data_IF_928282948809
#
_entry.id   IF_928282948809
#
_cell.length_a   1.000
_cell.length_b   1.000
_cell.length_c   1.000
_cell.angle_alpha   90.00
_cell.angle_beta   90.00
_cell.angle_gamma   90.00
#
_symmetry.space_group_name_H-M   'P 1'
#
loop_
_entity.id
_entity.type
_entity.pdbx_description
1 polymer ?
#
# COMPACT_ATOMS: atom_id res chain seq x y z
N UNK A 1 19.77 9.10 -11.75
CA UNK A 1 18.79 9.45 -10.55
C UNK A 1 17.92 8.63 -10.17
N UNK A 2 18.06 8.13 -9.10
CA UNK A 2 17.20 7.54 -8.36
C UNK A 2 15.70 8.07 -8.03
N UNK A 3 14.81 7.31 -8.27
CA UNK A 3 13.60 8.53 -8.08
C UNK A 3 13.02 7.87 -6.60
N UNK A 4 12.52 9.42 -6.37
CA UNK A 4 12.02 9.29 -4.81
C UNK A 4 10.96 8.67 -4.86
N UNK A 5 10.16 8.01 -5.15
CA UNK A 5 9.13 6.84 -5.18
C UNK A 5 10.23 5.92 -5.32
N UNK A 6 10.83 5.36 -5.04
CA UNK A 6 11.61 3.93 -5.12
C UNK A 6 11.24 4.06 -2.99
N UNK A 7 11.70 5.03 -2.58
CA UNK A 7 11.93 5.04 -0.72
C UNK A 7 10.36 4.23 -0.06
N UNK A 8 8.99 4.60 -1.18
CA UNK A 8 7.60 4.41 -1.18
C UNK A 8 7.18 3.21 -1.24
N UNK A 9 7.87 2.82 -2.29
CA UNK A 9 7.70 1.25 -2.85
C UNK A 9 8.43 0.00 -2.29
N UNK A 10 10.01 0.62 -1.66
CA UNK A 10 10.61 -1.02 -1.50
C UNK A 10 11.00 -0.14 0.10
N UNK A 11 10.72 -1.42 0.67
CA UNK A 11 11.11 -1.40 1.97
C UNK A 11 12.62 -1.69 1.96
N UNK A 12 12.92 -2.42 1.90
CA UNK A 12 14.59 -3.38 1.74
C UNK A 12 15.24 -2.18 1.40
N UNK A 13 15.05 -1.05 0.22
CA UNK A 13 15.67 -0.03 0.29
C UNK A 13 15.30 1.17 1.26
N UNK A 14 14.67 1.56 1.82
CA UNK A 14 14.38 2.17 3.18
C UNK A 14 15.52 1.99 4.29
N UNK A 15 15.40 0.29 4.49
CA UNK A 15 16.21 -0.63 5.93
C UNK A 15 17.90 0.05 5.28
N UNK A 16 18.42 0.15 3.80
CA UNK A 16 19.99 0.24 3.66
C UNK A 16 19.86 1.62 3.33
N UNK A 17 19.29 2.36 4.24
CA UNK A 17 19.07 4.32 4.75
C UNK A 17 18.67 5.10 5.59
N UNK A 18 18.26 4.09 6.66
CA UNK A 18 17.51 4.10 7.82
C UNK A 18 18.35 5.18 8.70
N UNK A 19 19.80 3.83 8.84
CA UNK A 19 20.79 5.10 9.78
C UNK A 19 21.20 6.48 9.56
N UNK A 20 20.89 7.13 8.41
CA UNK A 20 21.17 8.30 7.65
C UNK A 20 20.28 9.48 8.45
N UNK A 21 20.23 9.25 10.16
CA UNK A 21 19.76 10.19 10.07
C UNK A 21 19.57 11.57 10.16
N UNK A 22 21.06 11.60 10.27
CA UNK A 22 21.47 13.49 10.03
C UNK A 22 20.73 14.09 8.83
N UNK A 23 19.92 13.63 7.91
CA UNK A 23 19.43 14.23 6.70
C UNK A 23 18.14 15.08 6.91
N UNK A 24 17.86 14.42 8.32
CA UNK A 24 16.84 14.88 8.90
C UNK A 24 16.95 16.76 8.87
N UNK A 25 17.85 16.80 9.84
CA UNK A 25 18.18 18.13 9.90
C UNK A 25 18.93 19.11 9.43
N UNK A 26 19.12 18.54 8.10
CA UNK A 26 19.64 19.35 6.88
C UNK A 26 18.77 19.95 6.01
N UNK A 27 17.52 19.10 5.63
CA UNK A 27 15.80 19.55 5.03
C UNK A 27 15.47 20.61 6.06
N UNK A 28 15.55 20.42 7.73
CA UNK A 28 14.90 21.27 7.92
C UNK A 28 14.79 21.04 9.80
N UNK A 29 15.64 21.78 10.79
CA UNK A 29 15.54 21.45 11.93
C UNK A 29 14.53 21.04 12.72
N UNK A 30 14.87 19.32 13.06
CA UNK A 30 14.20 18.91 13.68
C UNK A 30 14.39 18.81 15.97
N UNK A 31 13.23 20.14 16.10
CA UNK A 31 13.20 20.24 17.57
C UNK A 31 12.75 18.59 18.04
N UNK A 32 13.79 17.88 19.05
CA UNK A 32 13.49 17.38 19.65
C UNK A 32 13.20 17.35 21.40
N UNK A 33 12.46 16.39 22.26
CA UNK A 33 12.08 16.86 23.35
C UNK A 33 13.26 16.82 24.28
N UNK A 34 13.14 17.17 25.54
CA UNK A 34 14.01 17.82 26.34
C UNK A 34 15.52 16.50 26.73
N UNK A 35 15.02 15.30 26.14
CA UNK A 35 15.91 14.43 26.57
C UNK A 35 16.60 14.13 25.37
N UNK A 36 16.94 14.99 24.48
CA UNK A 36 17.60 15.20 23.28
C UNK A 36 17.33 13.75 22.50
N UNK A 37 16.54 12.77 22.11
CA UNK A 37 16.80 11.60 21.67
C UNK A 37 15.18 11.37 21.02
N UNK A 38 13.73 12.00 21.41
CA UNK A 38 12.62 11.68 20.81
C UNK A 38 11.94 13.01 20.53
N UNK A 39 10.69 12.42 19.69
CA UNK A 39 10.51 13.71 19.25
C UNK A 39 8.47 13.13 19.74
N UNK A 40 7.63 13.46 19.42
CA UNK A 40 6.14 13.17 19.71
C UNK A 40 5.51 13.33 18.44
N UNK A 41 4.23 12.26 18.47
CA UNK A 41 3.14 12.72 17.09
C UNK A 41 2.89 13.85 16.66
N UNK A 42 2.92 14.91 17.58
CA UNK A 42 2.15 16.50 17.58
C UNK A 42 3.52 17.07 16.48
N UNK A 43 4.94 17.26 17.31
CA UNK A 43 6.02 17.37 17.04
C UNK A 43 6.54 16.79 15.34
N UNK A 44 6.30 15.47 15.21
CA UNK A 44 6.73 14.84 13.76
C UNK A 44 5.85 15.42 12.96
N UNK A 45 4.01 15.64 13.14
CA UNK A 45 2.91 16.59 12.24
C UNK A 45 3.56 17.89 11.60
N UNK A 46 3.72 18.51 12.54
CA UNK A 46 4.39 19.86 12.99
C UNK A 46 5.79 19.68 11.89
N UNK A 47 6.52 18.92 11.77
CA UNK A 47 7.78 18.97 11.19
C UNK A 47 7.47 18.86 9.60
N UNK A 48 6.07 17.35 9.40
CA UNK A 48 6.01 17.40 8.19
C UNK A 48 5.57 18.34 7.43
N UNK A 49 4.64 19.26 7.82
CA UNK A 49 3.39 20.25 7.67
C UNK A 49 1.98 19.01 7.53
N UNK A 50 1.77 18.05 8.16
CA UNK A 50 1.00 17.28 7.88
C UNK A 50 0.04 17.21 9.33
N UNK A 51 -1.14 16.70 9.20
CA UNK A 51 -1.90 16.73 10.20
C UNK A 51 -1.54 15.37 11.58
N UNK A 52 -1.95 15.39 13.03
CA UNK A 52 -1.96 14.50 13.58
C UNK A 52 -2.52 13.28 12.73
N UNK A 53 -3.75 13.57 12.65
CA UNK A 53 -4.34 12.21 11.90
C UNK A 53 -3.55 11.36 10.52
N UNK A 54 -2.88 11.79 10.12
CA UNK A 54 -2.02 11.60 8.89
C UNK A 54 -0.81 10.75 9.60
N UNK A 55 -0.21 11.53 10.65
CA UNK A 55 1.18 10.43 11.16
C UNK A 55 0.15 9.26 11.81
N UNK A 56 -0.90 9.69 12.52
CA UNK A 56 -1.42 8.32 13.65
C UNK A 56 -1.95 7.31 12.40
N UNK A 57 -2.46 7.72 11.19
CA UNK A 57 -2.76 6.46 10.28
C UNK A 57 -1.49 5.73 9.75
N UNK A 58 -0.44 6.68 9.19
CA UNK A 58 0.55 5.97 9.09
C UNK A 58 1.45 5.09 10.13
N UNK A 59 1.21 5.51 11.13
CA UNK A 59 1.55 4.75 12.36
C UNK A 59 0.68 3.80 12.57
N UNK A 60 -0.11 3.47 12.15
CA UNK A 60 -1.07 2.17 11.76
C UNK A 60 -0.88 1.35 11.05
N UNK A 61 -0.67 2.05 10.00
CA UNK A 61 -0.20 1.32 8.54
C UNK A 61 1.02 0.43 8.43
N UNK A 62 2.30 1.28 8.70
CA UNK A 62 3.35 0.21 9.37
C UNK A 62 4.01 0.32 10.54
N UNK A 63 3.27 0.00 11.39
CA UNK A 63 3.60 -0.41 12.85
C UNK A 63 4.94 -1.21 12.69
N UNK A 64 4.73 -2.50 12.43
CA UNK A 64 6.20 -3.16 12.88
C UNK A 64 7.40 -2.40 12.59
N UNK A 65 7.54 -1.86 11.03
CA UNK A 65 8.70 -1.07 10.33
C UNK A 65 8.56 0.11 11.30
N UNK A 66 8.02 0.51 11.69
CA UNK A 66 8.42 1.75 12.98
C UNK A 66 9.08 1.49 14.10
N UNK A 67 8.48 0.32 15.08
CA UNK A 67 8.77 -0.47 16.33
C UNK A 67 10.10 -0.87 15.64
N UNK A 68 10.87 -1.79 14.59
CA UNK A 68 11.68 -2.16 14.60
C UNK A 68 12.89 -1.25 14.20
N UNK A 69 12.11 0.87 14.11
CA UNK A 69 12.94 1.76 14.26
C UNK A 69 12.72 2.19 15.25
N UNK A 70 12.56 1.94 16.33
CA UNK A 70 12.40 2.20 18.06
C UNK A 70 11.15 3.23 17.97
N UNK A 71 10.65 3.12 17.57
CA UNK A 71 9.10 3.87 17.54
C UNK A 71 8.66 3.06 19.02
N UNK A 72 8.02 4.24 19.89
CA UNK A 72 6.85 3.03 21.16
C UNK A 72 5.94 4.34 21.86
N UNK A 73 4.96 3.41 22.33
CA UNK A 73 4.01 3.95 22.65
C UNK A 73 4.36 3.53 24.04
N UNK A 74 4.47 4.98 25.43
CA UNK A 74 4.45 4.66 26.70
C UNK A 74 2.81 4.71 27.25
N UNK A 75 2.87 4.23 28.15
CA UNK A 75 1.17 3.95 28.83
C UNK A 75 1.74 3.85 30.54
N UNK A 76 0.55 4.01 30.86
CA UNK A 76 0.59 3.82 32.15
C UNK A 76 2.05 4.16 33.32
N UNK A 77 2.42 3.22 34.29
CA UNK A 77 3.87 3.63 34.57
C UNK A 77 4.93 4.09 34.37
N UNK A 78 5.10 3.47 32.66
CA UNK A 78 6.58 3.78 32.29
C UNK A 78 6.22 5.54 31.63
N UNK A 79 4.95 5.87 31.17
CA UNK A 79 4.68 7.15 31.06
C UNK A 79 5.07 7.72 32.39
N UNK A 80 4.55 7.36 33.91
CA UNK A 80 4.77 8.24 34.54
C UNK A 80 6.41 8.57 35.50
N UNK A 81 7.24 7.50 34.81
CA UNK A 81 8.24 7.46 35.26
C UNK A 81 9.11 8.36 34.11
N UNK A 82 8.94 8.35 32.93
CA UNK A 82 9.38 8.73 31.99
C UNK A 82 9.48 10.73 31.86
N UNK A 83 8.07 10.85 32.17
CA UNK A 83 7.53 12.38 32.75
C UNK A 83 8.39 12.51 33.60
N UNK A 84 8.88 11.98 34.56
CA UNK A 84 9.44 12.25 35.69
C UNK A 84 11.06 12.57 35.56
N UNK A 85 11.58 11.63 34.42
CA UNK A 85 12.60 12.15 34.28
C UNK A 85 13.10 13.01 33.41
N UNK A 86 12.57 13.28 32.05
CA UNK A 86 12.08 14.11 30.84
C UNK A 86 11.59 15.47 30.97
N UNK A 87 11.03 15.75 32.40
CA UNK A 87 11.06 17.22 32.87
C UNK A 87 9.35 17.30 32.05
N UNK A 88 8.76 16.46 31.26
CA UNK A 88 7.56 16.92 30.25
C UNK A 88 6.33 16.87 30.99
N UNK A 89 5.73 18.15 31.37
CA UNK A 89 4.57 18.11 31.61
C UNK A 89 3.33 17.92 31.04
N UNK A 90 3.40 16.45 30.67
CA UNK A 90 2.04 16.57 29.72
C UNK A 90 0.75 15.69 30.20
N UNK A 91 -0.51 16.10 30.57
CA UNK A 91 -2.07 15.47 30.78
C UNK A 91 -1.95 14.10 30.04
N UNK A 92 -1.70 13.75 29.26
CA UNK A 92 -2.14 12.93 28.55
C UNK A 92 -1.64 11.07 28.83
N UNK A 93 -2.98 10.47 28.71
CA UNK A 93 -2.48 9.26 29.49
C UNK A 93 -1.66 8.12 28.59
N UNK A 94 -1.36 8.35 27.35
CA UNK A 94 -0.31 7.59 26.50
C UNK A 94 0.46 8.81 25.88
N UNK A 95 1.78 8.48 25.44
CA UNK A 95 2.55 9.31 24.64
C UNK A 95 3.57 8.79 23.39
N UNK A 96 3.27 8.45 22.52
CA UNK A 96 3.74 8.23 21.68
C UNK A 96 5.46 8.67 20.69
N UNK A 97 6.27 7.65 21.18
CA UNK A 97 8.00 8.62 21.20
C UNK A 97 8.76 7.99 19.77
N UNK A 98 9.28 9.00 19.32
CA UNK A 98 10.03 8.60 17.36
C UNK A 98 11.03 8.83 17.61
N UNK A 99 12.30 8.17 17.31
CA UNK A 99 13.50 8.07 17.79
C UNK A 99 13.90 9.00 16.29
N UNK A 100 14.74 9.53 16.01
CA UNK A 100 15.40 9.71 14.71
C UNK A 100 15.36 9.44 13.65
N UNK A 101 15.49 7.79 13.87
CA UNK A 101 15.71 7.06 12.82
C UNK A 101 13.54 6.26 12.51
N UNK A 102 13.13 6.40 13.82
CA UNK A 102 11.70 6.39 13.11
C UNK A 102 10.86 7.64 12.67
N UNK A 103 11.56 9.04 12.94
CA UNK A 103 11.24 10.06 12.20
C UNK A 103 11.43 10.19 10.47
N UNK A 104 12.79 9.12 10.57
CA UNK A 104 13.64 9.20 8.86
C UNK A 104 12.87 8.66 8.70
N UNK A 105 11.95 7.23 8.97
CA UNK A 105 11.12 6.11 8.64
C UNK A 105 9.61 6.91 7.95
N UNK A 106 9.43 7.68 9.11
CA UNK A 106 7.87 8.28 8.22
C UNK A 106 8.50 9.28 7.17
N UNK A 107 9.37 10.37 7.32
CA UNK A 107 9.90 10.90 5.63
C UNK A 107 10.00 9.94 4.95
N UNK A 108 10.49 8.48 4.53
CA UNK A 108 10.50 7.60 4.01
C UNK A 108 9.15 7.01 3.16
N UNK A 109 7.79 7.31 4.34
CA UNK A 109 6.46 6.34 3.72
C UNK A 109 5.45 7.58 3.93
N UNK A 110 5.94 8.77 4.12
CA UNK A 110 4.52 9.95 3.60
C UNK A 110 4.83 10.71 2.46
N UNK A 111 3.67 10.21 1.74
CA UNK A 111 3.52 10.48 0.10
C UNK A 111 3.21 12.09 0.18
N UNK A 112 2.38 12.51 0.98
CA UNK A 112 1.70 13.76 0.42
C UNK A 112 2.50 14.85 1.32
N UNK A 113 3.74 14.94 1.59
CA UNK A 113 4.21 15.69 2.29
C UNK A 113 5.45 16.42 1.60
N UNK A 114 5.90 17.79 1.51
CA UNK A 114 7.21 18.24 0.49
C UNK A 114 8.03 18.12 1.26
N UNK A 115 8.53 18.61 3.02
CA UNK A 115 9.59 17.88 3.58
C UNK A 115 9.70 16.60 3.30
N UNK A 116 8.75 15.76 3.17
CA UNK A 116 8.91 14.31 3.08
C UNK A 116 9.76 13.84 1.97
N UNK A 117 9.26 14.67 0.68
CA UNK A 117 9.92 14.48 -0.41
C UNK A 117 11.25 14.93 -0.63
N UNK A 118 11.60 16.42 -0.48
CA UNK A 118 12.71 16.99 0.07
C UNK A 118 14.17 15.67 0.93
N UNK A 119 13.62 14.86 1.92
CA UNK A 119 14.14 14.37 2.78
C UNK A 119 14.57 13.06 1.86
N UNK A 120 13.31 12.47 0.95
CA UNK A 120 13.64 11.14 0.42
C UNK A 120 14.69 11.67 -0.73
N UNK A 121 14.25 12.95 -1.75
CA UNK A 121 15.69 13.14 -2.76
C UNK A 121 17.06 13.34 -2.56
N UNK A 122 17.13 14.16 -0.84
CA UNK A 122 18.18 14.51 -0.45
C UNK A 122 19.02 12.51 -0.15
N UNK A 123 18.02 11.96 0.34
CA UNK A 123 18.89 10.40 1.30
C UNK A 123 19.14 9.51 0.02
N UNK A 124 18.29 9.77 -0.99
CA UNK A 124 19.03 8.98 -2.53
C UNK A 124 20.46 9.31 -3.04
N UNK A 125 20.34 11.34 -3.31
CA UNK A 125 21.89 11.48 -3.91
C UNK A 125 22.77 11.38 -2.91
N UNK A 126 22.21 11.30 -1.95
CA UNK A 126 23.92 10.91 -0.87
C UNK A 126 23.89 9.83 -1.03
N UNK A 127 22.94 9.00 -0.94
CA UNK A 127 23.51 7.34 -1.32
C UNK A 127 24.47 7.48 -2.44
N UNK A 128 24.16 7.81 -3.38
CA UNK A 128 24.45 8.22 -4.64
C UNK A 128 25.88 8.36 -5.21
N UNK A 129 26.12 9.69 -3.65
CA UNK A 129 27.69 10.01 -3.78
C UNK A 129 28.54 9.21 -3.57
N UNK A 130 28.36 8.33 -2.19
CA UNK A 130 28.94 7.29 -1.62
C UNK A 130 29.57 6.42 -2.18
N UNK A 131 28.75 5.40 -3.19
CA UNK A 131 29.38 4.34 -3.49
C UNK A 131 30.29 4.77 -4.86
N UNK A 132 31.09 5.78 -4.99
CA UNK A 132 31.87 6.22 -6.10
C UNK A 132 33.46 6.62 -5.72
N UNK A 133 34.08 6.09 -4.21
CA UNK A 133 35.11 6.65 -4.15
C UNK A 133 36.24 5.02 -3.82
N UNK A 134 36.90 5.34 -4.15
CA UNK A 134 38.03 4.12 -4.18
C UNK A 134 39.18 4.08 -3.12
N UNK A 135 39.99 2.95 -2.47
CA UNK A 135 40.38 3.02 -1.65
C UNK A 135 41.63 1.65 -1.49
N UNK A 136 42.63 1.60 -1.57
CA UNK A 136 44.08 1.49 -1.43
C UNK A 136 45.06 0.89 0.34
N UNK A 137 45.80 -0.16 -0.01
CA UNK A 137 46.23 -1.01 1.24
C UNK A 137 47.45 -2.09 0.95
N UNK A 138 48.06 -1.87 1.74
CA UNK A 138 49.26 -3.25 2.14
C UNK A 138 50.26 -3.78 3.42
N UNK A 139 50.92 -4.43 3.29
CA UNK A 139 50.76 -5.18 4.74
C UNK A 139 52.76 -5.75 4.06
N UNK A 140 53.13 -6.17 5.91
CA UNK A 140 54.37 -6.84 5.85
C UNK A 140 54.47 -7.35 7.52
N UNK A 141 55.88 -8.53 7.45
CA UNK A 141 56.10 -9.21 8.72
C UNK A 141 57.34 -10.01 8.46
N UNK A 142 58.39 -10.55 9.21
CA UNK A 142 58.81 -11.84 9.70
C UNK A 142 60.20 -11.26 10.53
N UNK A 143 60.29 -12.66 11.77
CA UNK A 143 61.75 -13.19 12.00
C UNK A 143 61.38 -14.61 12.42
N UNK A 144 62.68 -15.77 12.62
CA UNK A 144 62.20 -16.78 12.98
C UNK A 144 63.84 -17.39 12.99
N UNK A 145 63.85 -18.60 13.32
CA UNK A 145 65.04 -19.67 13.65
C UNK A 145 64.63 -21.12 14.12
N UNK A 146 63.72 -21.22 15.43
CA UNK A 146 63.78 -22.71 16.65
C UNK A 146 62.20 -22.81 16.16
N UNK A 147 61.85 -22.38 14.85
CA UNK A 147 60.63 -23.18 14.70
C UNK A 147 60.65 -24.41 13.65
N UNK A 148 61.52 -24.00 12.42
CA UNK A 148 61.91 -24.24 11.36
C UNK A 148 62.19 -26.12 11.52
N UNK A 149 62.73 -26.19 12.62
CA UNK A 149 62.68 -28.04 13.11
C UNK A 149 61.15 -28.54 13.33
N UNK A 150 60.71 -27.75 14.23
CA UNK A 150 59.21 -28.21 14.71
C UNK A 150 58.37 -27.91 13.34
N UNK A 151 58.51 -26.74 12.33
CA UNK A 151 57.93 -26.48 11.35
C UNK A 151 58.21 -27.74 10.18
N UNK A 152 59.35 -28.04 10.13
CA UNK A 152 59.90 -28.96 9.22
C UNK A 152 59.37 -30.70 9.47
N UNK A 153 58.94 -31.11 10.73
CA UNK A 153 58.14 -32.18 11.13
C UNK A 153 56.48 -32.22 10.68
N UNK A 154 56.19 -31.08 11.66
CA UNK A 154 55.13 -30.71 11.38
C UNK A 154 54.69 -30.46 10.14
N UNK A 155 54.95 -30.01 8.72
CA UNK A 155 54.94 -29.70 7.81
C UNK A 155 55.03 -31.01 7.11
N UNK A 156 56.19 -31.81 7.47
CA UNK A 156 56.21 -33.12 6.30
C UNK A 156 54.58 -34.54 7.12
N UNK A 157 54.18 -34.07 8.21
CA UNK A 157 52.83 -34.81 9.15
C UNK A 157 51.98 -34.16 8.24
N UNK A 158 51.29 -33.02 8.34
CA UNK A 158 50.32 -32.42 7.85
C UNK A 158 50.60 -32.12 6.38
N UNK A 159 51.29 -32.22 5.24
CA UNK A 159 51.30 -32.47 4.02
C UNK A 159 51.32 -34.04 3.17
N UNK A 160 51.26 -34.88 4.26
CA UNK A 160 51.43 -35.81 3.57
C UNK A 160 49.73 -36.53 4.20
N UNK A 161 48.94 -36.24 4.83
CA UNK A 161 47.97 -37.19 5.76
C UNK A 161 46.78 -36.07 5.78
N UNK A 162 46.92 -34.35 6.03
CA UNK A 162 46.12 -33.91 6.56
C UNK A 162 46.05 -32.77 5.39
N UNK A 163 46.67 -32.44 4.37
CA UNK A 163 46.86 -31.47 3.51
C UNK A 163 45.84 -32.57 2.49
N UNK A 164 45.99 -33.69 2.11
CA UNK A 164 44.98 -34.62 0.94
C UNK A 164 43.80 -34.44 1.14
N UNK A 165 43.91 -35.21 2.64
CA UNK A 165 42.61 -34.64 2.98
C UNK A 165 41.52 -33.76 2.96
N UNK A 166 42.16 -32.15 3.20
CA UNK A 166 41.84 -31.14 3.41
C UNK A 166 41.64 -30.75 1.93
N UNK A 167 42.45 -30.97 1.07
CA UNK A 167 42.13 -30.37 -0.11
C UNK A 167 40.99 -31.71 -1.16
N UNK A 168 40.89 -32.98 -0.91
CA UNK A 168 39.25 -33.71 -1.27
C UNK A 168 38.31 -33.37 -0.45
N UNK A 169 38.38 -32.32 0.60
CA UNK A 169 37.21 -31.94 1.50
C UNK A 169 36.47 -30.55 0.34
N UNK A 170 38.15 -29.74 0.41
CA UNK A 170 37.82 -28.25 -0.48
C UNK A 170 37.19 -29.03 -2.11
N UNK A 171 37.63 -29.28 -2.21
CA UNK A 171 37.11 -29.91 -3.70
C UNK A 171 35.53 -30.70 -3.71
N UNK A 172 35.48 -31.50 -2.62
CA UNK A 172 33.77 -31.99 -2.49
C UNK A 172 32.81 -31.09 -2.25
N UNK A 173 33.67 -30.33 -1.07
CA UNK A 173 32.79 -28.37 -0.83
C UNK A 173 32.81 -27.72 -1.96
N UNK A 174 33.40 -27.53 -2.68
CA UNK A 174 33.62 -27.13 -4.14
C UNK A 174 32.70 -27.20 -4.57
N UNK A 175 32.59 -28.78 -5.05
CA UNK A 175 31.85 -29.33 -6.27
C UNK A 175 30.18 -28.80 -5.56
N UNK A 176 29.80 -29.17 -4.52
CA UNK A 176 28.76 -29.30 -3.52
C UNK A 176 28.34 -27.71 -3.87
N UNK A 177 28.93 -26.53 -3.50
CA UNK A 177 28.82 -25.02 -3.56
C UNK A 177 28.77 -24.74 -5.23
N UNK A 178 29.37 -24.95 -5.80
CA UNK A 178 29.13 -25.10 -7.58
C UNK A 178 27.24 -25.44 -8.10
N UNK A 179 27.53 -26.69 -7.57
CA UNK A 179 25.85 -27.03 -7.75
C UNK A 179 24.97 -26.83 -7.07
N UNK A 180 25.16 -26.07 -6.38
CA UNK A 180 24.30 -25.35 -5.08
C UNK A 180 23.64 -23.80 -5.58
N UNK A 181 24.84 -23.35 -6.40
CA UNK A 181 24.74 -22.03 -7.49
C UNK A 181 24.29 -22.15 -8.48
N UNK A 182 24.64 -23.40 -9.16
CA UNK A 182 23.63 -23.75 -10.43
C UNK A 182 22.31 -24.02 -10.27
N UNK A 183 21.87 -24.89 -9.46
CA UNK A 183 21.12 -24.91 -8.69
C UNK A 183 19.77 -23.64 -8.48
N UNK A 184 20.69 -22.58 -8.04
CA UNK A 184 20.11 -21.90 -7.26
C UNK A 184 19.86 -20.61 -8.81
N UNK A 185 20.81 -20.62 -9.23
CA UNK A 185 20.90 -20.18 -11.02
C UNK A 185 19.69 -20.40 -11.90
N UNK A 186 19.39 -21.37 -11.66
CA UNK A 186 18.21 -22.12 -12.81
C UNK A 186 16.62 -22.00 -11.90
N UNK A 187 16.61 -22.05 -10.51
CA UNK A 187 15.91 -21.39 -9.91
C UNK A 187 15.27 -20.12 -10.11
N UNK A 188 16.66 -18.99 -9.89
CA UNK A 188 16.39 -17.58 -10.62
C UNK A 188 15.69 -17.54 -11.87
N UNK A 189 16.49 -18.23 -13.09
CA UNK A 189 15.97 -18.65 -14.13
C UNK A 189 14.47 -19.32 -14.77
N UNK A 190 13.74 -20.19 -13.57
CA UNK A 190 12.77 -20.21 -13.42
C UNK A 190 11.81 -19.36 -13.43
N UNK A 191 11.84 -18.66 -11.96
CA UNK A 191 11.14 -17.75 -11.66
C UNK A 191 10.57 -16.45 -12.47
N UNK A 192 12.28 -16.24 -13.30
CA UNK A 192 12.26 -15.35 -14.14
C UNK A 192 11.43 -15.58 -15.22
N UNK A 193 11.35 -16.88 -16.08
CA UNK A 193 10.15 -17.67 -17.29
C UNK A 193 8.89 -17.14 -16.77
N UNK A 194 8.27 -17.40 -14.83
CA UNK A 194 7.14 -17.41 -14.60
C UNK A 194 6.30 -16.21 -14.37
N UNK A 195 7.45 -14.93 -14.07
CA UNK A 195 6.71 -14.15 -13.95
C UNK A 195 6.43 -13.30 -15.21
N UNK A 196 7.39 -13.59 -16.49
CA UNK A 196 7.28 -13.29 -17.56
C UNK A 196 6.05 -13.31 -18.28
N UNK A 197 5.48 -15.46 -17.87
CA UNK A 197 4.50 -15.70 -18.38
C UNK A 197 2.96 -14.97 -17.34
N UNK A 198 3.47 -14.42 -16.67
CA UNK A 198 2.55 -14.31 -15.36
C UNK A 198 2.23 -12.57 -16.01
N UNK A 199 3.38 -11.72 -16.45
CA UNK A 199 2.72 -10.39 -17.13
C UNK A 199 2.43 -11.01 -18.39
N UNK A 200 2.65 -11.65 -18.80
CA UNK A 200 2.02 -12.71 -20.43
C UNK A 200 0.54 -12.92 -20.50
N UNK A 201 0.08 -13.26 -19.45
CA UNK A 201 -1.10 -13.38 -18.89
C UNK A 201 -1.94 -12.80 -18.66
N UNK A 202 -1.70 -12.02 -17.83
CA UNK A 202 -2.17 -10.36 -17.50
C UNK A 202 -2.30 -9.50 -18.17
N UNK A 203 -1.43 -9.34 -19.11
CA UNK A 203 -1.47 -8.69 -20.87
C UNK A 203 -2.49 -9.05 -21.45
N UNK A 204 -2.54 -10.28 -21.45
CA UNK A 204 -3.16 -11.14 -22.17
C UNK A 204 -5.12 -10.83 -21.79
N UNK A 205 -4.83 -11.04 -20.67
CA UNK A 205 -6.38 -10.66 -19.72
C UNK A 205 -6.81 -9.07 -19.81
N UNK A 206 -5.94 -8.36 -19.45
CA UNK A 206 -6.14 -7.37 -20.22
C UNK A 206 -6.10 -6.32 -21.35
N UNK A 207 -5.61 -7.08 -22.23
CA UNK A 207 -6.52 -7.29 -23.62
C UNK A 207 -7.69 -7.77 -23.63
N UNK A 208 -8.00 -8.48 -23.23
CA UNK A 208 -9.41 -9.64 -23.32
C UNK A 208 -10.49 -8.25 -22.67
N UNK A 209 -9.82 -7.99 -21.54
CA UNK A 209 -11.33 -6.79 -20.94
C UNK A 209 -11.35 -5.33 -21.52
N UNK A 210 -10.29 -5.21 -22.26
CA UNK A 210 -10.49 -4.04 -22.67
C UNK A 210 -10.88 -3.49 -23.99
N UNK A 211 -11.02 -4.50 -24.79
CA UNK A 211 -11.16 -4.30 -26.22
C UNK A 211 -12.61 -4.35 -26.69
N UNK A 212 -13.68 -5.12 -26.31
CA UNK A 212 -15.15 -4.63 -26.13
C UNK A 212 -15.47 -3.66 -25.35
N UNK A 213 -15.40 -3.74 -24.14
CA UNK A 213 -15.78 -2.64 -23.30
C UNK A 213 -15.80 -1.29 -22.90
N UNK A 214 -14.28 -0.57 -23.66
CA UNK A 214 -14.21 0.61 -23.34
C UNK A 214 -15.18 1.34 -23.87
N UNK A 215 -15.57 1.30 -25.45
CA UNK A 215 -16.60 2.23 -26.10
C UNK A 215 -18.03 2.25 -24.89
N UNK A 216 -18.38 1.52 -24.50
CA UNK A 216 -19.35 1.04 -23.47
C UNK A 216 -19.50 2.10 -22.28
N UNK A 217 -18.80 2.52 -21.55
CA UNK A 217 -18.43 3.13 -20.31
C UNK A 217 -18.28 4.48 -20.73
N UNK A 218 -17.74 4.79 -21.84
CA UNK A 218 -17.32 6.20 -23.15
C UNK A 218 -18.38 6.51 -23.40
N UNK A 219 -19.12 5.91 -23.48
CA UNK A 219 -20.63 6.40 -24.20
C UNK A 219 -21.59 6.66 -22.99
N UNK A 220 -21.48 5.87 -21.54
CA UNK A 220 -21.92 6.08 -20.37
C UNK A 220 -21.30 7.99 -19.81
N UNK A 221 -20.44 8.26 -19.68
CA UNK A 221 -19.81 9.27 -19.95
C UNK A 221 -19.83 10.43 -20.39
N UNK A 222 -20.69 10.22 -21.58
CA UNK A 222 -21.15 11.03 -22.20
C UNK A 222 -22.94 11.73 -22.22
N UNK A 223 -23.30 11.25 -21.43
CA UNK A 223 -24.62 10.89 -20.94
C UNK A 223 -24.84 12.24 -20.37
N UNK A 224 -25.76 12.74 -20.63
CA UNK A 224 -26.44 13.72 -19.19
C UNK A 224 -27.29 12.89 -18.39
N UNK A 225 -27.61 13.52 -17.16
CA UNK A 225 -28.61 12.55 -16.10
C UNK A 225 -29.83 12.08 -16.29
N UNK A 226 -30.77 12.80 -17.32
CA UNK A 226 -31.25 12.10 -18.06
C UNK A 226 -31.37 10.84 -18.89
N UNK A 227 -30.34 11.25 -19.64
CA UNK A 227 -29.90 9.86 -20.35
C UNK A 227 -29.72 8.85 -19.54
N UNK A 228 -28.72 9.01 -18.32
CA UNK A 228 -28.23 7.98 -17.84
C UNK A 228 -29.66 7.27 -16.99
N UNK A 229 -30.40 7.76 -16.67
CA UNK A 229 -31.59 7.16 -16.07
C UNK A 229 -32.51 6.93 -16.64
N UNK A 230 -32.69 6.96 -18.29
CA UNK A 230 -33.34 6.43 -19.30
C UNK A 230 -32.37 4.92 -19.84
N UNK A 231 -30.69 5.71 -19.81
CA UNK A 231 -30.06 3.88 -20.21
C UNK A 231 -30.43 3.06 -18.92
N UNK A 232 -30.26 3.62 -17.56
CA UNK A 232 -30.92 2.28 -16.72
C UNK A 232 -32.52 1.76 -16.85
N UNK A 233 -33.28 2.82 -16.57
CA UNK A 233 -34.67 2.15 -17.14
C UNK A 233 -34.50 0.93 -18.57
N UNK A 234 -33.77 1.49 -19.27
CA UNK A 234 -33.70 -0.01 -20.63
C UNK A 234 -33.44 -0.76 -20.26
N UNK A 235 -32.19 -0.97 -19.40
CA UNK A 235 -31.35 -2.22 -18.92
C UNK A 235 -32.37 -3.28 -17.91
N UNK A 236 -33.00 -2.25 -17.00
CA UNK A 236 -33.93 -3.12 -16.11
C UNK A 236 -35.15 -3.77 -17.21
N UNK A 237 -35.86 -3.17 -18.31
CA UNK A 237 -36.61 -3.74 -19.17
C UNK A 237 -36.21 -4.30 -19.42
N UNK A 238 -34.74 -5.03 -19.92
CA UNK A 238 -34.15 -6.12 -20.81
C UNK A 238 -34.11 -6.93 -20.18
N UNK A 239 -33.67 -6.48 -18.51
CA UNK A 239 -33.64 -7.64 -17.82
C UNK A 239 -34.92 -7.99 -17.41
N UNK A 240 -35.88 -8.13 -17.67
CA UNK A 240 -37.32 -8.54 -17.55
C UNK A 240 -37.73 -7.85 -16.98
N UNK A 241 -37.87 -6.77 -15.97
CA UNK A 241 -38.31 -5.67 -15.08
C UNK A 241 -39.45 -5.26 -15.54
N UNK A 242 -40.66 -4.96 -15.52
CA UNK A 242 -42.02 -4.56 -15.32
C UNK A 242 -42.39 -2.96 -14.56
N UNK A 243 -43.42 -2.02 -15.49
CA UNK A 243 -43.91 -1.24 -14.10
C UNK A 243 -42.99 -0.12 -14.60
N UNK A 244 -41.82 -0.21 -15.24
CA UNK A 244 -40.62 0.64 -15.00
C UNK A 244 -40.67 2.27 -15.22
N UNK A 245 -41.03 3.42 -14.36
CA UNK A 245 -41.35 4.50 -14.28
C UNK A 245 -40.22 5.24 -13.95
N UNK A 246 -39.72 6.35 -14.76
CA UNK A 246 -38.76 7.26 -14.59
C UNK A 246 -39.21 8.28 -13.31
N UNK A 247 -38.93 8.61 -12.57
CA UNK A 247 -39.08 9.87 -11.24
C UNK A 247 -38.26 11.10 -12.01
N UNK A 248 -38.59 12.28 -12.04
CA UNK A 248 -37.59 13.10 -13.06
C UNK A 248 -37.86 14.57 -12.17
N UNK A 249 -37.07 14.93 -10.96
CA UNK A 249 -37.18 16.51 -10.45
C UNK A 249 -37.24 16.46 -8.76
N UNK A 250 -37.10 17.76 -8.37
CA UNK A 250 -37.09 18.10 -6.86
C UNK A 250 -38.27 17.86 -6.29
N UNK A 251 -38.63 16.33 -5.91
CA UNK A 251 -39.87 16.02 -5.30
C UNK A 251 -39.99 14.79 -4.97
N UNK A 252 -39.08 13.60 -5.57
CA UNK A 252 -39.68 12.21 -6.16
C UNK A 252 -39.03 11.42 -4.85
N UNK A 253 -39.30 11.92 -3.69
CA UNK A 253 -38.90 11.10 -2.52
C UNK A 253 -37.97 10.56 -2.38
N UNK A 254 -36.71 10.82 -3.45
CA UNK A 254 -35.05 10.04 -3.42
C UNK A 254 -34.71 8.53 -4.18
N UNK A 255 -36.42 8.22 -5.50
CA UNK A 255 -36.15 7.13 -6.02
C UNK A 255 -36.10 8.01 -7.71
N UNK A 256 -34.70 7.47 -8.23
CA UNK A 256 -35.15 8.25 -10.04
C UNK A 256 -35.94 6.87 -10.86
N UNK A 257 -35.91 6.39 -10.44
CA UNK A 257 -36.81 4.64 -11.21
C UNK A 257 -37.40 3.77 -10.27
N UNK A 258 -38.58 3.54 -9.84
CA UNK A 258 -39.68 2.69 -9.46
C UNK A 258 -39.83 1.78 -10.59
N UNK A 259 -40.12 0.11 -10.35
CA UNK A 259 -40.11 -0.69 -10.77
C UNK A 259 -40.53 -2.13 -10.39
N UNK A 260 -41.17 -3.52 -11.04
CA UNK A 260 -41.12 -4.59 -10.33
C UNK A 260 -40.16 -5.40 -11.00
N UNK A 261 -39.20 -6.27 -10.38
CA UNK A 261 -38.89 -7.37 -10.85
C UNK A 261 -38.99 -8.55 -11.74
N UNK A 262 -38.34 -9.75 -12.19
CA UNK A 262 -39.12 -10.90 -13.21
C UNK A 262 -40.06 -11.58 -12.04
N UNK A 263 -39.99 -11.36 -10.79
CA UNK A 263 -40.31 -12.61 -9.64
C UNK A 263 -41.62 -11.85 -8.94
N UNK A 264 -41.50 -10.66 -9.47
CA UNK A 264 -42.64 -9.30 -9.02
C UNK A 264 -42.40 -8.91 -7.25
N UNK A 265 -40.94 -8.42 -6.76
CA UNK A 265 -40.68 -8.08 -5.83
C UNK A 265 -40.67 -6.28 -6.49
N UNK A 266 -40.94 -5.81 -5.28
CA UNK A 266 -40.63 -4.24 -5.98
C UNK A 266 -39.43 -3.73 -5.65
N UNK A 267 -38.97 -3.47 -6.84
CA UNK A 267 -37.78 -2.47 -7.31
C UNK A 267 -37.43 -0.62 -7.13
N UNK A 268 -37.02 -0.34 -6.39
CA UNK A 268 -36.19 0.85 -6.48
C UNK A 268 -34.92 1.30 -6.57
N UNK A 269 -34.62 2.26 -7.60
CA UNK A 269 -33.10 2.40 -8.26
C UNK A 269 -32.98 3.95 -8.05
N UNK A 270 -31.94 4.28 -7.59
CA UNK A 270 -31.46 5.75 -7.52
C UNK A 270 -30.35 5.68 -8.48
N UNK A 271 -30.01 6.94 -9.41
CA UNK A 271 -28.87 6.59 -10.17
C UNK A 271 -28.31 8.44 -9.82
N UNK A 272 -26.70 7.40 -9.89
CA UNK A 272 -25.91 9.07 -9.81
C UNK A 272 -24.70 9.03 -11.20
N UNK A 273 -25.24 9.82 -11.86
CA UNK A 273 -24.14 10.39 -13.02
C UNK A 273 -23.38 11.39 -12.89
N UNK A 274 -22.34 10.80 -11.63
CA UNK A 274 -21.60 12.56 -10.89
C UNK A 274 -20.14 12.10 -11.97
N UNK A 275 -19.35 13.27 -12.23
CA UNK A 275 -17.96 13.23 -12.60
C UNK A 275 -16.83 12.23 -12.03
N UNK A 276 -16.10 11.60 -12.38
CA UNK A 276 -15.49 10.52 -12.18
C UNK A 276 -14.49 10.55 -10.40
N UNK A 277 -14.15 11.93 -10.60
CA UNK A 277 -13.73 12.18 -9.28
C UNK A 277 -14.38 12.84 -7.91
N UNK A 278 -15.74 12.75 -8.01
CA UNK A 278 -16.39 12.89 -7.07
C UNK A 278 -17.36 11.15 -6.42
N UNK A 279 -17.53 10.79 -5.31
CA UNK A 279 -17.74 9.85 -4.76
C UNK A 279 -18.86 9.57 -4.41
N UNK A 280 -20.13 8.52 -4.07
CA UNK A 280 -21.26 8.79 -3.07
C UNK A 280 -20.60 8.53 -1.68
N UNK A 281 -21.07 9.62 -1.55
CA UNK A 281 -20.72 9.21 0.57
C UNK A 281 -21.69 8.70 1.52
N UNK A 282 -21.56 7.98 2.76
CA UNK A 282 -22.57 7.68 3.71
C UNK A 282 -23.82 8.52 3.95
N UNK A 283 -23.65 9.46 3.42
CA UNK A 283 -24.82 10.08 3.87
C UNK A 283 -25.65 10.41 2.48
N UNK A 284 -25.68 9.92 1.39
CA UNK A 284 -26.17 9.56 0.55
C UNK A 284 -26.64 8.49 0.27
N UNK A 285 -26.06 7.89 0.68
CA UNK A 285 -26.72 6.06 0.98
C UNK A 285 -27.74 6.20 2.11
N UNK A 286 -27.71 6.85 3.31
CA UNK A 286 -28.58 6.62 4.28
C UNK A 286 -30.10 7.43 3.85
N UNK A 287 -29.34 8.44 2.94
CA UNK A 287 -30.88 8.98 2.19
C UNK A 287 -31.79 8.10 1.66
N UNK A 288 -31.02 7.14 0.70
CA UNK A 288 -31.65 5.98 0.12
C UNK A 288 -31.84 5.15 0.69
N UNK A 289 -31.65 4.67 1.62
CA UNK A 289 -31.87 3.39 2.80
C UNK A 289 -33.59 4.03 3.41
N UNK A 290 -33.61 5.53 3.16
CA UNK A 290 -35.06 6.13 3.81
C UNK A 290 -35.72 6.05 2.37
N UNK A 291 -35.52 6.56 1.42
CA UNK A 291 -36.06 6.21 0.18
C UNK A 291 -36.55 4.44 -0.12
N UNK A 292 -36.00 3.57 0.00
CA UNK A 292 -36.17 2.23 0.18
C UNK A 292 -37.38 1.76 0.78
N UNK A 293 -37.72 2.45 2.38
CA UNK A 293 -38.29 2.48 3.15
C UNK A 293 -39.76 3.09 2.89
N UNK A 294 -39.76 4.33 2.24
CA UNK A 294 -41.24 4.76 1.62
C UNK A 294 -41.83 4.57 1.10
N UNK A 295 -40.68 4.07 -0.01
CA UNK A 295 -41.44 3.34 -1.18
C UNK A 295 -42.11 1.70 -0.93
N UNK A 296 -41.47 0.95 0.14
CA UNK A 296 -41.61 -0.51 1.12
C UNK A 296 -41.43 -1.24 -0.17
N UNK A 297 -39.36 -1.36 -0.53
CA UNK A 297 -39.13 -2.03 -1.62
C UNK A 297 -38.65 -2.90 -1.06
N UNK A 298 -38.53 -4.27 -2.04
CA UNK A 298 -37.93 -5.53 -1.21
C UNK A 298 -36.51 -5.57 -2.05
N UNK A 299 -36.26 -4.69 -3.24
CA UNK A 299 -34.90 -4.45 -3.52
C UNK A 299 -34.97 -3.33 -3.85
N UNK A 300 -33.39 -2.50 -3.63
CA UNK A 300 -33.04 -1.70 -3.59
C UNK A 300 -31.62 -1.68 -4.36
N UNK A 301 -31.42 -0.60 -5.58
CA UNK A 301 -30.22 -0.65 -6.22
C UNK A 301 -29.63 0.75 -6.50
N UNK A 302 -28.40 0.67 -5.96
CA UNK A 302 -27.76 2.17 -6.25
C UNK A 302 -26.29 1.70 -7.37
N UNK A 303 -26.99 3.01 -8.36
CA UNK A 303 -26.15 2.64 -9.96
C UNK A 303 -25.57 4.21 -9.69
N UNK A 304 -23.93 4.27 -9.72
CA UNK A 304 -23.05 5.19 -9.78
C UNK A 304 -22.17 5.38 -11.18
N UNK A 305 -21.98 6.31 -12.03
CA UNK A 305 -20.85 6.73 -12.99
C UNK A 305 -19.53 6.44 -12.25
N UNK A 306 -19.33 7.11 -11.09
CA UNK A 306 -18.44 6.83 -9.60
C UNK A 306 -17.75 5.97 -8.75
N UNK A 307 -17.05 5.86 -7.98
CA UNK A 307 -16.14 5.47 -6.84
C UNK A 307 -17.50 5.91 -5.54
N UNK A 308 -17.63 4.83 -5.10
CA UNK A 308 -18.07 4.84 -3.61
C UNK A 308 -17.55 4.82 -2.59
N UNK A 309 -18.22 5.46 -0.95
CA UNK A 309 -16.92 5.53 0.08
C UNK A 309 -16.61 4.31 0.95
N UNK A 310 -16.05 3.95 1.47
CA UNK A 310 -16.18 2.45 2.26
C UNK A 310 -17.17 2.18 3.07
N UNK A 311 -17.47 3.65 4.07
CA UNK A 311 -18.75 3.53 4.52
C UNK A 311 -20.23 3.59 3.71
N UNK A 312 -20.07 4.06 2.67
CA UNK A 312 -21.03 3.82 1.91
C UNK A 312 -21.53 2.55 1.39
N UNK A 313 -20.63 1.67 1.28
CA UNK A 313 -20.45 0.34 0.84
C UNK A 313 -20.82 -0.60 2.08
N UNK A 314 -20.52 -0.44 3.59
CA UNK A 314 -20.83 -0.88 4.44
C UNK A 314 -22.48 -1.22 4.77
N UNK A 315 -22.72 0.05 4.65
CA UNK A 315 -23.85 0.79 5.24
C UNK A 315 -24.79 -0.08 4.20
N UNK A 316 -24.70 0.37 2.55
CA UNK A 316 -25.28 -1.06 1.53
C UNK A 316 -25.31 -2.27 2.03
N UNK A 317 -24.09 -2.89 1.95
CA UNK A 317 -24.12 -4.51 2.85
C UNK A 317 -25.00 -4.58 3.66
N UNK A 318 -25.24 -3.81 5.20
CA UNK A 318 -26.08 -3.38 6.08
C UNK A 318 -27.33 -3.87 6.15
N UNK A 319 -28.04 -3.10 4.94
CA UNK A 319 -29.64 -2.66 4.64
C UNK A 319 -29.64 -3.29 3.39
N UNK A 320 -29.00 -4.36 2.60
CA UNK A 320 -29.46 -5.50 1.28
C UNK A 320 -29.59 -4.06 0.76
N UNK A 321 -28.95 -3.13 0.27
CA UNK A 321 -28.96 -2.34 -1.44
C UNK A 321 -27.61 -2.94 -2.21
N UNK A 322 -28.17 -2.83 -3.27
CA UNK A 322 -26.96 -3.79 -4.57
C UNK A 322 -26.85 -2.42 -5.42
N UNK A 323 -25.48 -2.29 -4.50
CA UNK A 323 -24.47 -1.55 -5.34
C UNK A 323 -24.05 -1.63 -6.95
N UNK A 324 -24.47 -0.81 -7.57
CA UNK A 324 -23.73 -1.34 -8.41
C UNK A 324 -22.57 0.39 -9.08
N UNK A 325 -21.23 -0.37 -8.74
CA UNK A 325 -20.39 0.36 -9.10
C UNK A 325 -19.84 0.67 -10.64
N UNK A 326 -19.19 1.78 -11.21
CA UNK A 326 -18.86 1.89 -12.50
C UNK A 326 -18.15 0.46 -13.53
N UNK A 327 -17.44 -0.26 -13.06
CA UNK A 327 -16.90 -1.75 -13.72
C UNK A 327 -18.46 -2.71 -13.64
N UNK A 328 -18.98 -2.99 -12.66
CA UNK A 328 -20.35 -3.65 -12.81
C UNK A 328 -21.60 -2.86 -13.67
N UNK A 329 -21.96 -1.64 -13.69
CA UNK A 329 -22.46 -0.46 -14.76
C UNK A 329 -22.29 -1.21 -16.29
N UNK A 330 -21.04 -1.51 -16.09
CA UNK A 330 -20.14 -1.08 -17.70
C UNK A 330 -20.30 -3.01 -18.04
N UNK A 331 -20.38 -4.08 -17.48
CA UNK A 331 -20.67 -4.92 -17.43
C UNK A 331 -22.47 -5.42 -17.91
N UNK A 332 -23.54 -4.60 -16.97
CA UNK A 332 -24.63 -4.87 -17.00
C UNK A 332 -24.93 -4.42 -18.50
N UNK A 333 -24.34 -2.71 -18.59
CA UNK A 333 -24.88 -2.25 -19.98
C UNK A 333 -24.72 -3.18 -21.57
N UNK A 334 -22.61 -3.93 -21.17
CA UNK A 334 -22.26 -5.02 -22.19
C UNK A 334 -23.21 -6.30 -22.39
N UNK A 335 -24.04 -6.43 -21.75
CA UNK A 335 -24.80 -7.52 -21.78
C UNK A 335 -25.38 -8.63 -20.61
N UNK A 336 -23.88 -8.69 -19.11
CA UNK A 336 -24.62 -9.51 -18.50
C UNK A 336 -25.84 -8.96 -17.74
N UNK A 337 -25.98 -10.02 -17.05
CA UNK A 337 -27.36 -9.15 -15.98
C UNK A 337 -26.73 -9.67 -14.42
N UNK A 338 -27.80 -8.71 -13.91
CA UNK A 338 -27.88 -8.01 -12.26
C UNK A 338 -28.20 -9.39 -11.39
N UNK A 339 -27.76 -10.24 -10.73
CA UNK A 339 -28.24 -11.30 -10.21
C UNK A 339 -29.66 -11.18 -9.34
N UNK A 340 -29.71 -9.34 -8.31
CA UNK A 340 -30.86 -9.29 -7.44
C UNK A 340 -32.13 -9.20 -8.17
N UNK A 341 -32.33 -8.73 -9.51
CA UNK A 341 -33.20 -8.75 -10.73
C UNK A 341 -34.18 -9.86 -10.97
N UNK A 342 -33.51 -10.88 -11.01
CA UNK A 342 -34.05 -11.97 -11.28
C UNK A 342 -34.92 -12.61 -10.17
#
# INVERSE_FOLDING_TARGET
MISEAALLESRSLRDGVVDRTHVIDKVKTLSLLPDGMHVTTAMVATYFEVTETVIRAMVFDHREELESNGYRVLTGSELSYFKQLSGIQSRTASLALFPQRAVLNVAMLLRDSEVARQVRTYLLDTEYAARTQPVDNPVHSPSADLDDRIDGRITHILGKTVVPMLNALIETSGEQRRDLISARADIHRVQRKLAQHEQRLHRLERTREQRPLAGVMASIDAMNWREFEQHIASLLRRDSCTGVEIHGGSGDRGADITAYTADGRRLVVQCKNFAPYRSVWSGEMQKFVGTKTLHQADVAVYVATCPFSREALDIALQVGVTVVHRGLLEAWSAGAKLQVLR
#
